data_IF_192590727685
#
_entry.id   IF_192590727685
#
_cell.length_a   1.000
_cell.length_b   1.000
_cell.length_c   1.000
_cell.angle_alpha   90.00
_cell.angle_beta   90.00
_cell.angle_gamma   90.00
#
_symmetry.space_group_name_H-M   'P 1'
#
loop_
_entity.id
_entity.type
_entity.pdbx_description
1 polymer ?
#
# COMPACT_ATOMS: atom_id res chain seq x y z
N UNK A 1 20.94 4.77 -10.26
CA UNK A 1 20.65 3.32 -10.65
C UNK A 1 19.33 3.66 -11.77
N UNK A 2 19.81 3.23 -12.82
CA UNK A 2 19.52 3.13 -14.38
C UNK A 2 18.59 1.89 -14.75
N UNK A 3 18.00 1.67 -14.68
CA UNK A 3 17.04 0.80 -15.39
C UNK A 3 17.22 0.29 -16.90
N UNK A 4 17.66 -0.20 -17.79
CA UNK A 4 17.40 -0.43 -19.29
C UNK A 4 16.96 -1.84 -19.66
N UNK A 5 16.20 -1.46 -20.60
CA UNK A 5 16.02 -2.90 -21.45
C UNK A 5 14.84 -4.13 -20.58
N UNK A 6 15.49 -5.19 -20.58
CA UNK A 6 15.07 -6.23 -19.86
C UNK A 6 15.33 -6.48 -18.93
N UNK A 7 15.89 -5.48 -18.05
CA UNK A 7 16.61 -5.80 -16.63
C UNK A 7 15.96 -6.61 -15.77
N UNK A 8 16.60 -7.54 -14.88
CA UNK A 8 15.36 -8.14 -13.99
C UNK A 8 14.95 -6.84 -13.07
N UNK A 9 13.72 -7.35 -12.23
CA UNK A 9 13.35 -6.16 -10.85
C UNK A 9 15.05 -6.62 -10.09
N UNK A 10 15.50 -6.12 -9.02
CA UNK A 10 15.82 -6.05 -8.02
C UNK A 10 15.27 -6.66 -6.88
N UNK A 11 14.51 -6.70 -6.93
CA UNK A 11 13.35 -7.25 -5.73
C UNK A 11 12.10 -7.30 -6.77
N UNK A 12 11.13 -8.63 -6.02
CA UNK A 12 9.86 -8.08 -6.18
C UNK A 12 8.98 -8.51 -5.01
N UNK A 13 8.19 -7.91 -4.41
CA UNK A 13 6.88 -8.13 -3.48
C UNK A 13 5.65 -8.94 -4.09
N UNK A 14 5.68 -10.11 -3.76
CA UNK A 14 4.67 -10.79 -4.02
C UNK A 14 3.98 -12.09 -3.33
N UNK A 15 2.99 -12.61 -3.93
CA UNK A 15 2.48 -13.79 -3.20
C UNK A 15 1.06 -13.50 -1.92
N UNK A 16 0.49 -14.29 -1.58
CA UNK A 16 -0.74 -13.88 -0.50
C UNK A 16 -0.76 -13.08 0.73
N UNK A 17 0.88 -13.67 1.31
CA UNK A 17 1.14 -12.95 2.89
C UNK A 17 1.06 -11.78 2.71
N UNK A 18 1.48 -10.81 1.24
CA UNK A 18 1.76 -9.29 1.19
C UNK A 18 0.37 -8.83 1.29
N UNK A 19 -0.65 -9.38 0.91
CA UNK A 19 -1.94 -8.88 1.18
C UNK A 19 -2.24 -7.05 -0.32
N UNK A 20 -1.15 -7.90 -0.60
CA UNK A 20 -1.56 -6.56 -2.19
C UNK A 20 -2.92 -7.26 -3.15
N UNK A 21 -3.36 -6.24 -3.16
CA UNK A 21 -4.93 -6.38 -3.66
C UNK A 21 -5.37 -5.49 -4.80
N UNK A 22 -5.20 -5.64 -6.15
CA UNK A 22 -5.10 -4.79 -6.98
C UNK A 22 -4.69 -3.89 -6.38
N UNK A 23 -3.61 -3.46 -6.73
CA UNK A 23 -2.62 -1.95 -6.68
C UNK A 23 -2.63 -1.58 -7.92
N UNK A 24 -2.70 0.13 -7.01
CA UNK A 24 -2.81 1.19 -8.24
C UNK A 24 -1.74 2.21 -7.91
N UNK A 25 -1.33 2.71 -6.40
CA UNK A 25 -0.37 3.89 -5.71
C UNK A 25 1.15 3.40 -4.97
N UNK A 26 1.68 3.96 -4.84
CA UNK A 26 2.99 3.85 -4.27
C UNK A 26 3.52 5.17 -4.15
N UNK A 27 3.91 5.19 -2.80
CA UNK A 27 4.70 6.06 -2.33
C UNK A 27 5.68 5.60 -1.02
N UNK A 28 6.72 6.74 -1.42
CA UNK A 28 8.15 5.88 -0.51
C UNK A 28 8.60 6.89 0.20
N UNK A 29 8.46 6.48 1.68
CA UNK A 29 9.20 7.79 2.57
C UNK A 29 10.61 7.11 3.08
N UNK A 30 11.60 7.75 2.53
CA UNK A 30 12.91 7.10 2.46
C UNK A 30 13.56 7.54 4.06
N UNK A 31 13.08 8.62 4.51
CA UNK A 31 13.60 9.21 5.90
C UNK A 31 13.28 7.68 6.67
N UNK A 32 12.32 7.36 6.74
CA UNK A 32 11.97 6.34 7.57
C UNK A 32 11.78 4.58 6.64
N UNK A 33 12.50 4.77 5.73
CA UNK A 33 13.09 3.22 4.94
C UNK A 33 11.56 2.68 4.81
N UNK A 34 10.03 3.45 4.13
CA UNK A 34 9.21 2.55 4.08
C UNK A 34 8.40 2.53 2.95
N UNK A 35 7.75 1.55 2.41
CA UNK A 35 6.80 1.64 0.80
C UNK A 35 5.42 1.68 1.75
N UNK A 36 4.80 2.24 1.12
CA UNK A 36 3.33 2.85 1.29
C UNK A 36 2.16 2.50 -0.28
N UNK A 37 1.67 1.42 -0.15
CA UNK A 37 0.71 0.79 -1.36
C UNK A 37 -0.65 0.63 -1.07
N UNK A 38 -0.99 1.45 -2.04
CA UNK A 38 -2.81 1.28 -2.58
C UNK A 38 -3.36 0.41 -3.31
N UNK A 39 -4.11 -0.42 -2.41
CA UNK A 39 -4.95 -1.50 -2.87
C UNK A 39 -6.33 -0.79 -3.01
N UNK A 40 -6.66 -1.58 -3.72
CA UNK A 40 -8.12 -1.33 -4.47
C UNK A 40 -8.99 -2.67 -3.88
N UNK A 41 -8.73 -3.76 -3.80
CA UNK A 41 -9.23 -4.76 -3.31
C UNK A 41 -9.55 -5.51 -3.58
N UNK A 42 -9.66 -5.48 -5.26
CA UNK A 42 -10.25 -6.29 -6.18
C UNK A 42 -9.17 -8.18 -6.02
N UNK A 43 -9.71 -9.10 -5.82
CA UNK A 43 -8.45 -9.91 -6.15
C UNK A 43 -9.59 -11.22 -7.27
N UNK A 44 -8.39 -11.61 -8.32
CA UNK A 44 -8.88 -12.24 -8.97
C UNK A 44 -7.68 -13.12 -9.67
N UNK A 45 -7.99 -14.56 -9.96
CA UNK A 45 -6.48 -15.32 -10.98
C UNK A 45 -7.26 -14.96 -11.90
N UNK A 46 -6.65 -14.04 -12.90
CA UNK A 46 -7.20 -13.56 -14.14
C UNK A 46 -7.28 -15.32 -15.07
N UNK A 47 -6.66 -16.26 -14.75
CA UNK A 47 -6.36 -17.61 -15.24
C UNK A 47 -7.83 -18.41 -15.72
N UNK A 48 -8.75 -18.27 -13.94
CA UNK A 48 -9.89 -19.32 -14.01
C UNK A 48 -10.77 -18.42 -13.18
N UNK A 49 -11.47 -18.51 -14.42
CA UNK A 49 -13.11 -17.76 -14.09
C UNK A 49 -13.82 -17.91 -12.58
N UNK A 50 -14.15 -17.08 -12.05
CA UNK A 50 -14.86 -17.13 -10.80
C UNK A 50 -14.57 -16.93 -9.40
N UNK A 51 -13.03 -16.87 -9.71
CA UNK A 51 -11.83 -16.31 -8.44
C UNK A 51 -12.04 -15.00 -8.26
N UNK A 52 -13.33 -14.28 -8.26
CA UNK A 52 -13.02 -12.53 -7.66
C UNK A 52 -13.46 -12.85 -6.71
N UNK A 53 -12.76 -12.14 -5.85
CA UNK A 53 -13.64 -11.61 -4.41
C UNK A 53 -12.94 -10.02 -4.38
N UNK A 54 -13.73 -9.43 -3.07
CA UNK A 54 -13.66 -7.84 -2.99
C UNK A 54 -12.89 -8.06 -1.67
N UNK A 55 -12.10 -7.85 -1.10
CA UNK A 55 -11.18 -7.13 -0.13
C UNK A 55 -11.74 -5.61 0.62
N UNK A 56 -11.59 -4.61 1.37
CA UNK A 56 -11.28 -3.91 2.19
C UNK A 56 -10.60 -2.87 1.22
N UNK A 57 -11.06 -1.80 1.09
CA UNK A 57 -9.70 -0.98 0.39
C UNK A 57 -8.57 -0.84 1.15
N UNK A 58 -7.43 -0.34 1.22
CA UNK A 58 -6.34 -0.51 2.17
C UNK A 58 -5.00 0.04 1.66
N UNK A 59 -4.45 0.39 2.40
CA UNK A 59 -2.48 0.87 2.36
C UNK A 59 -1.82 -0.15 2.98
N UNK A 60 -1.29 -0.72 2.18
CA UNK A 60 -0.64 -1.81 3.03
C UNK A 60 1.05 -1.31 3.34
N UNK A 61 1.32 -1.12 4.07
CA UNK A 61 2.92 -0.44 4.82
C UNK A 61 4.40 -1.76 4.58
N UNK A 62 5.29 -1.62 3.99
CA UNK A 62 6.05 -2.58 3.95
C UNK A 62 7.87 -1.77 4.07
N UNK A 63 8.51 -2.60 4.79
CA UNK A 63 9.97 -2.37 4.62
C UNK A 63 10.63 -1.79 3.56
N UNK A 64 11.22 -0.48 3.10
CA UNK A 64 12.12 -0.28 1.91
C UNK A 64 12.92 -1.12 1.12
N UNK A 65 13.41 -2.14 1.62
CA UNK A 65 14.16 -3.61 1.17
C UNK A 65 13.11 -4.59 1.41
N UNK A 66 11.66 -4.87 1.40
CA UNK A 66 10.95 -5.79 0.80
C UNK A 66 11.52 -6.41 -0.07
N UNK A 67 11.20 -7.55 -0.26
CA UNK A 67 11.12 -8.67 -1.33
C UNK A 67 10.77 -10.39 -0.76
N UNK A 68 9.80 -10.80 -1.77
CA UNK A 68 8.88 -12.07 -1.59
C UNK A 68 7.76 -12.19 -1.05
N UNK A 69 7.04 -12.96 -0.85
CA UNK A 69 5.91 -12.97 0.19
C UNK A 69 5.96 -12.77 1.63
N UNK A 70 6.24 -11.11 1.89
CA UNK A 70 6.29 -10.61 2.93
C UNK A 70 5.10 -9.93 3.50
N UNK A 71 5.10 -10.30 5.14
CA UNK A 71 3.76 -9.50 5.32
C UNK A 71 3.84 -7.79 5.53
N UNK A 72 2.40 -6.93 5.27
CA UNK A 72 2.76 -5.73 5.65
C UNK A 72 3.32 -5.46 6.99
N UNK A 73 4.35 -4.41 7.38
CA UNK A 73 4.31 -4.04 8.83
C UNK A 73 2.81 -3.36 9.75
N UNK A 74 2.05 -2.81 8.91
CA UNK A 74 0.82 -2.15 8.77
C UNK A 74 -0.19 -2.42 7.99
N UNK A 75 -1.55 -2.46 7.90
CA UNK A 75 -2.51 -2.22 7.16
C UNK A 75 -3.70 -1.46 7.81
N UNK A 76 -3.84 -0.28 6.74
CA UNK A 76 -4.45 0.74 7.03
C UNK A 76 -5.47 0.88 6.23
N UNK A 77 -6.83 0.46 7.28
CA UNK A 77 -7.87 0.26 6.63
C UNK A 77 -9.59 0.49 7.07
N UNK A 78 -10.83 0.21 7.00
CA UNK A 78 -11.62 0.49 7.58
C UNK A 78 -12.79 1.79 7.45
N UNK A 79 -13.83 1.61 7.73
CA UNK A 79 -14.18 3.19 7.86
C UNK A 79 -14.53 4.15 7.90
N UNK A 80 -13.43 4.64 9.10
CA UNK A 80 -12.92 5.54 9.89
C UNK A 80 -11.71 6.24 8.43
N UNK A 81 -11.54 5.23 7.49
CA UNK A 81 -10.04 5.76 6.78
C UNK A 81 -10.72 6.58 5.55
N UNK A 82 -11.63 6.62 5.73
CA UNK A 82 -13.11 6.92 4.03
C UNK A 82 -12.47 6.23 2.58
N UNK A 83 -11.21 5.26 2.99
CA UNK A 83 -10.60 5.04 1.78
C UNK A 83 -11.48 3.91 0.94
N UNK A 84 -11.85 4.71 -0.40
CA UNK A 84 -12.92 3.94 -1.32
C UNK A 84 -11.97 4.17 -3.13
N UNK A 85 -11.94 2.84 -3.30
CA UNK A 85 -10.94 2.66 -4.58
C UNK A 85 -9.69 3.73 -4.68
N UNK A 86 -8.71 3.32 -3.71
CA UNK A 86 -7.69 4.22 -3.55
C UNK A 86 -6.86 4.03 -5.00
N UNK A 87 -6.59 5.27 -5.41
CA UNK A 87 -5.43 5.34 -6.49
C UNK A 87 -4.38 5.84 -6.72
N UNK A 88 -4.20 7.13 -6.97
CA UNK A 88 -2.84 8.01 -6.64
C UNK A 88 -2.77 8.29 -5.12
N UNK A 89 -1.28 7.85 -4.68
CA UNK A 89 -0.57 8.38 -3.25
C UNK A 89 0.08 9.02 -3.34
N UNK A 90 0.33 9.78 -2.23
CA UNK A 90 1.49 10.83 -2.40
C UNK A 90 1.69 10.85 -0.99
N UNK A 91 3.40 11.14 -0.58
CA UNK A 91 3.87 11.39 0.96
C UNK A 91 4.28 12.69 1.02
N UNK A 92 3.99 13.60 2.20
CA UNK A 92 4.46 15.01 2.57
C UNK A 92 5.80 14.07 3.48
N UNK A 93 7.15 14.24 2.85
CA UNK A 93 8.26 14.26 3.81
C UNK A 93 8.69 14.39 5.28
N UNK A 94 8.33 15.88 5.17
CA UNK A 94 8.43 17.17 5.89
C UNK A 94 7.51 16.69 7.65
N UNK A 95 5.97 16.21 6.71
CA UNK A 95 5.47 16.04 7.64
C UNK A 95 5.00 14.47 8.40
N UNK A 96 5.26 13.81 7.13
CA UNK A 96 4.52 12.60 6.97
C UNK A 96 3.30 11.65 6.94
N UNK A 97 2.64 13.23 6.34
CA UNK A 97 1.26 12.81 5.90
C UNK A 97 1.07 12.11 4.29
N UNK A 98 0.38 11.27 4.83
CA UNK A 98 -0.10 10.27 3.24
C UNK A 98 -1.39 11.10 2.82
N UNK A 99 -1.58 11.56 1.26
CA UNK A 99 -2.58 11.91 0.65
C UNK A 99 -2.87 10.61 0.02
N UNK A 100 -4.12 10.72 -0.20
CA UNK A 100 -4.87 9.42 -0.76
C UNK A 100 -6.38 9.77 -1.95
N UNK A 101 -5.53 9.75 -3.28
CA UNK A 101 -7.05 9.86 -4.13
C UNK A 101 -8.07 8.99 -4.32
N UNK A 102 -9.07 9.19 -3.96
CA UNK A 102 -10.49 8.02 -4.03
C UNK A 102 -11.14 8.06 -5.45
N UNK A 103 -10.90 6.83 -6.46
CA UNK A 103 -11.54 7.04 -7.42
C UNK A 103 -13.14 7.32 -7.99
N UNK A 104 -13.81 6.83 -6.76
CA UNK A 104 -15.29 7.04 -6.82
C UNK A 104 -16.02 7.09 -5.67
N UNK A 105 -17.06 8.20 -5.98
CA UNK A 105 -18.30 8.68 -4.73
C UNK A 105 -17.57 10.59 -4.79
N UNK A 106 -18.02 10.73 -3.69
CA UNK A 106 -17.22 12.27 -3.30
C UNK A 106 -15.82 12.18 -4.26
N UNK A 107 -14.94 12.45 -4.57
CA UNK A 107 -13.50 12.21 -5.09
C UNK A 107 -13.19 13.33 -3.42
N UNK A 108 -12.46 12.84 -3.24
CA UNK A 108 -11.71 13.59 -2.36
C UNK A 108 -10.29 12.89 -2.12
N UNK A 109 -9.46 13.87 -2.06
CA UNK A 109 -8.16 13.40 -0.98
C UNK A 109 -8.19 12.99 0.60
N UNK A 110 -7.99 11.88 0.77
CA UNK A 110 -7.65 11.97 2.57
C UNK A 110 -6.35 11.61 2.66
N UNK A 111 -6.26 12.92 4.04
CA UNK A 111 -4.90 13.13 4.48
C UNK A 111 -4.78 11.99 5.62
N UNK A 112 -4.09 11.23 5.82
CA UNK A 112 -3.69 10.01 6.52
C UNK A 112 -2.60 9.84 7.73
N UNK A 113 -2.39 10.34 8.67
CA UNK A 113 -1.25 10.28 9.71
C UNK A 113 -0.62 8.50 9.65
N UNK A 114 0.21 8.40 9.89
CA UNK A 114 0.53 6.79 9.89
C UNK A 114 0.72 6.95 11.44
N UNK A 115 0.21 5.91 12.81
CA UNK A 115 0.46 5.61 13.89
C UNK A 115 1.72 5.79 14.12
N UNK A 116 2.57 6.69 14.80
CA UNK A 116 3.86 6.51 15.30
C UNK A 116 3.71 4.90 16.09
N UNK A 117 4.94 4.09 15.76
CA UNK A 117 5.26 2.84 16.15
C UNK A 117 5.51 3.24 17.89
N UNK A 118 4.40 3.05 18.51
CA UNK A 118 4.78 3.18 19.90
C UNK A 118 5.37 2.07 20.14
N UNK A 119 6.83 2.04 20.70
CA UNK A 119 7.59 1.10 21.00
C UNK A 119 7.04 0.33 23.01
N UNK A 120 7.00 -0.85 22.68
CA UNK A 120 6.28 -1.67 24.12
C UNK A 120 7.01 -1.70 24.72
N UNK A 121 6.70 -0.86 25.76
CA UNK A 121 7.71 -1.48 27.11
C UNK A 121 8.28 -0.15 27.42
N UNK A 122 7.95 1.10 28.57
CA UNK A 122 8.78 1.54 29.68
C UNK A 122 7.80 2.05 30.78
N UNK A 123 7.41 0.72 31.68
CA UNK A 123 7.36 0.93 32.76
C UNK A 123 7.99 -0.40 33.84
#
# INVERSE_FOLDING_TARGET
>A
KGASGNEAPLRVIEGEKTGLSDVHGIAIDVNKKLIFVANWGAISNYLVAGTGRFELPSITVYPLDANGDVKPLRVIQGEKTQLNWPHAISLDPGTGDLYVANDIGKTRATRLRPASSREPGRD
#
